data_IF_579596564400
#
_entry.id   IF_579596564400
#
_cell.length_a   1.000
_cell.length_b   1.000
_cell.length_c   1.000
_cell.angle_alpha   90.00
_cell.angle_beta   90.00
_cell.angle_gamma   90.00
#
_symmetry.space_group_name_H-M   'P 1'
#
loop_
_entity.id
_entity.type
_entity.pdbx_description
1 polymer ?
#
# COMPACT_ATOMS: atom_id res chain seq x y z
N UNK A 1 -49.46 -7.22 41.61
CA UNK A 1 -50.70 -7.14 42.41
C UNK A 1 -52.08 -7.29 41.55
N UNK A 2 -52.83 -8.32 41.95
CA UNK A 2 -53.78 -8.70 40.56
C UNK A 2 -52.80 -9.93 39.74
N UNK A 3 -52.84 -11.07 39.35
CA UNK A 3 -53.72 -11.74 38.52
C UNK A 3 -53.86 -11.14 36.93
N UNK A 4 -53.73 -12.17 36.20
CA UNK A 4 -54.95 -12.98 35.67
C UNK A 4 -54.44 -14.66 35.50
N UNK A 5 -54.97 -16.10 35.48
CA UNK A 5 -54.71 -17.65 35.15
C UNK A 5 -54.83 -17.74 33.95
N UNK A 6 -54.19 -19.03 33.85
CA UNK A 6 -54.57 -19.98 32.90
C UNK A 6 -54.11 -20.02 31.36
N UNK A 7 -53.76 -21.59 31.29
CA UNK A 7 -54.17 -22.99 31.20
C UNK A 7 -53.19 -23.65 30.54
N UNK A 8 -53.52 -25.09 30.67
CA UNK A 8 -52.69 -26.07 30.31
C UNK A 8 -53.46 -27.13 29.66
N UNK A 9 -52.94 -27.23 27.63
CA UNK A 9 -53.13 -28.50 27.54
C UNK A 9 -51.94 -28.50 26.38
N UNK A 10 -50.59 -29.48 26.38
CA UNK A 10 -51.09 -31.21 25.92
C UNK A 10 -51.54 -31.83 24.37
N UNK A 11 -51.06 -32.41 23.77
CA UNK A 11 -51.73 -33.18 22.37
C UNK A 11 -51.44 -33.49 21.57
N UNK A 12 -50.36 -34.50 21.25
CA UNK A 12 -49.71 -35.22 20.61
C UNK A 12 -49.67 -35.31 19.14
N UNK A 13 -47.90 -36.87 18.27
CA UNK A 13 -47.74 -36.49 17.63
C UNK A 13 -48.59 -36.89 16.48
N UNK A 14 -48.61 -36.57 14.98
CA UNK A 14 -48.69 -37.82 14.03
C UNK A 14 -46.96 -37.41 13.69
N UNK A 15 -46.88 -38.95 12.73
CA UNK A 15 -45.73 -39.09 11.81
C UNK A 15 -46.62 -39.33 10.06
N UNK A 16 -45.84 -38.31 9.43
CA UNK A 16 -46.18 -38.86 8.16
C UNK A 16 -44.51 -38.64 7.36
N UNK A 17 -44.44 -40.27 6.46
CA UNK A 17 -43.64 -40.32 5.72
C UNK A 17 -44.29 -39.58 4.25
N UNK A 18 -42.82 -38.91 3.44
CA UNK A 18 -42.87 -39.53 2.24
C UNK A 18 -41.75 -39.33 1.18
N UNK A 19 -41.42 -40.14 0.52
CA UNK A 19 -40.30 -40.96 -0.46
C UNK A 19 -40.46 -40.88 -1.56
N UNK A 20 -39.73 -40.23 -2.42
CA UNK A 20 -39.52 -40.51 -3.71
C UNK A 20 -38.88 -39.88 -4.92
N UNK A 21 -37.48 -40.43 -5.26
CA UNK A 21 -37.01 -40.83 -6.93
C UNK A 21 -37.47 -39.45 -7.77
N UNK A 22 -36.75 -38.59 -8.51
CA UNK A 22 -36.02 -39.82 -9.26
C UNK A 22 -35.11 -39.41 -10.31
N UNK A 23 -34.22 -40.44 -10.77
CA UNK A 23 -32.63 -40.11 -11.62
C UNK A 23 -33.06 -39.29 -13.13
N UNK A 24 -31.82 -38.27 -13.67
CA UNK A 24 -31.97 -38.64 -15.18
C UNK A 24 -30.55 -37.26 -15.31
N UNK A 25 -29.32 -38.00 -15.78
CA UNK A 25 -28.18 -38.49 -16.63
C UNK A 25 -28.77 -37.66 -18.28
N UNK A 26 -27.34 -36.82 -18.27
CA UNK A 26 -26.63 -36.52 -19.20
C UNK A 26 -27.23 -36.43 -20.78
N UNK A 27 -26.70 -34.98 -20.89
CA UNK A 27 -26.29 -34.82 -22.52
C UNK A 27 -25.01 -33.95 -22.84
N UNK A 28 -24.23 -34.67 -23.97
CA UNK A 28 -22.95 -33.81 -24.07
C UNK A 28 -22.95 -34.02 -25.28
N UNK A 29 -22.87 -32.45 -26.12
CA UNK A 29 -22.99 -31.99 -27.49
C UNK A 29 -22.09 -31.20 -27.62
N UNK A 30 -20.62 -31.83 -28.76
CA UNK A 30 -19.95 -31.04 -28.95
C UNK A 30 -20.66 -31.09 -30.47
N UNK A 31 -20.19 -29.54 -31.34
CA UNK A 31 -19.41 -29.90 -32.89
C UNK A 31 -19.71 -28.17 -33.46
N UNK A 32 -18.67 -27.96 -33.58
CA UNK A 32 -18.19 -27.84 -35.17
C UNK A 32 -18.86 -26.37 -35.81
N UNK A 33 -18.70 -25.60 -36.60
CA UNK A 33 -17.25 -24.96 -37.33
C UNK A 33 -17.46 -23.86 -37.83
N UNK A 34 -16.57 -23.04 -38.12
CA UNK A 34 -15.99 -22.20 -38.96
C UNK A 34 -16.78 -21.00 -38.95
N UNK A 35 -16.47 -19.29 -39.82
CA UNK A 35 -15.84 -18.56 -40.61
C UNK A 35 -16.06 -17.60 -40.63
N UNK A 36 -15.77 -16.05 -40.73
CA UNK A 36 -14.35 -16.28 -41.70
C UNK A 36 -13.60 -14.50 -41.03
N UNK A 37 -12.91 -14.22 -41.25
CA UNK A 37 -12.17 -12.81 -41.77
C UNK A 37 -13.03 -11.28 -41.08
N UNK A 38 -11.77 -10.64 -40.45
CA UNK A 38 -11.60 -9.47 -41.27
C UNK A 38 -10.56 -8.54 -40.89
N UNK A 39 -9.87 -7.81 -41.48
CA UNK A 39 -8.61 -7.14 -41.64
C UNK A 39 -8.34 -6.13 -40.37
N UNK A 40 -6.83 -6.06 -40.18
CA UNK A 40 -5.89 -4.81 -40.23
C UNK A 40 -5.85 -3.26 -39.18
N UNK A 41 -5.45 -3.56 -38.34
CA UNK A 41 -4.51 -2.20 -38.57
C UNK A 41 -3.18 -2.69 -37.46
N UNK A 42 -2.12 -2.36 -37.77
CA UNK A 42 -0.42 -2.37 -36.57
C UNK A 42 -0.32 -0.88 -36.58
N UNK A 43 -0.44 -0.13 -35.59
CA UNK A 43 0.28 0.69 -35.17
C UNK A 43 -0.17 0.66 -32.99
N UNK A 44 1.48 0.66 -32.33
CA UNK A 44 2.24 1.08 -32.34
C UNK A 44 2.73 1.53 -31.24
N UNK A 45 3.25 0.57 -29.82
CA UNK A 45 3.37 0.78 -29.07
C UNK A 45 4.44 0.15 -28.78
N UNK A 46 5.88 -0.14 -28.15
CA UNK A 46 6.81 -0.34 -27.84
C UNK A 46 7.45 0.01 -26.43
N UNK A 47 7.07 -0.54 -25.47
CA UNK A 47 7.94 -0.03 -24.05
C UNK A 47 6.89 -0.91 -23.14
N UNK A 48 7.47 -2.12 -22.69
CA UNK A 48 7.21 -2.61 -21.33
C UNK A 48 7.52 -3.76 -21.77
N UNK A 49 9.08 -4.35 -21.42
CA UNK A 49 9.47 -5.90 -20.94
C UNK A 49 10.13 -5.15 -19.37
N UNK A 50 10.83 -6.36 -19.12
CA UNK A 50 11.86 -6.09 -18.09
C UNK A 50 10.83 -5.63 -16.72
N UNK A 51 10.65 -6.86 -15.91
CA UNK A 51 11.05 -7.56 -15.20
C UNK A 51 9.77 -8.29 -14.60
N UNK A 52 9.75 -9.76 -14.79
CA UNK A 52 9.40 -11.31 -14.06
C UNK A 52 10.27 -12.30 -13.83
N UNK A 53 10.47 -12.56 -12.91
CA UNK A 53 11.09 -13.66 -12.29
C UNK A 53 11.90 -13.30 -10.40
N UNK A 54 11.52 -14.64 -10.40
CA UNK A 54 11.95 -14.88 -8.93
C UNK A 54 10.92 -14.41 -7.65
N UNK A 55 9.67 -15.58 -7.67
CA UNK A 55 9.26 -16.17 -6.36
C UNK A 55 10.18 -17.79 -6.43
N UNK A 56 10.76 -18.15 -5.46
CA UNK A 56 11.21 -19.14 -4.85
C UNK A 56 10.61 -19.65 -3.61
N UNK A 57 9.86 -20.16 -3.38
CA UNK A 57 9.01 -21.23 -2.24
C UNK A 57 10.34 -22.08 -1.31
N UNK A 58 10.47 -21.62 -0.49
CA UNK A 58 11.63 -22.44 0.51
C UNK A 58 10.38 -23.81 1.29
N UNK A 59 10.79 -24.86 0.79
CA UNK A 59 9.60 -25.84 0.81
C UNK A 59 10.57 -26.74 1.90
N UNK A 60 9.98 -26.80 2.96
CA UNK A 60 10.96 -27.29 4.45
C UNK A 60 11.63 -29.01 3.87
N UNK A 61 12.61 -28.97 4.34
CA UNK A 61 13.19 -30.28 4.41
C UNK A 61 13.94 -30.62 5.51
N UNK A 62 13.87 -31.54 6.60
CA UNK A 62 15.16 -31.77 7.22
C UNK A 62 16.03 -32.51 6.52
N UNK A 63 17.48 -32.31 7.19
CA UNK A 63 17.81 -33.60 7.02
C UNK A 63 19.83 -33.12 7.27
N UNK A 64 20.23 -33.34 8.93
CA UNK A 64 21.80 -33.71 9.15
C UNK A 64 22.63 -32.79 8.98
N UNK A 65 23.24 -31.80 10.40
CA UNK A 65 24.40 -31.47 10.32
C UNK A 65 25.51 -32.03 9.68
N UNK A 66 26.25 -31.19 9.00
CA UNK A 66 28.21 -31.24 9.08
C UNK A 66 28.62 -30.40 7.80
N UNK A 67 29.80 -30.25 9.00
CA UNK A 67 30.66 -28.69 8.05
C UNK A 67 30.41 -27.64 7.05
N UNK A 68 29.71 -26.42 8.37
CA UNK A 68 29.89 -25.75 7.41
C UNK A 68 30.93 -24.25 8.32
N UNK A 69 32.42 -24.35 7.87
CA UNK A 69 33.22 -23.55 8.23
C UNK A 69 33.95 -22.75 7.73
N UNK A 70 33.93 -22.61 6.04
CA UNK A 70 34.91 -22.33 5.18
C UNK A 70 34.95 -21.25 4.21
N UNK A 71 33.40 -20.65 4.55
CA UNK A 71 33.18 -19.39 3.72
C UNK A 71 33.22 -18.38 4.24
N UNK A 72 33.36 -17.79 5.41
CA UNK A 72 33.88 -16.86 6.14
C UNK A 72 35.58 -16.35 5.84
N UNK A 73 36.40 -17.55 5.29
CA UNK A 73 38.07 -17.42 4.82
C UNK A 73 38.08 -16.68 4.03
N UNK A 74 37.48 -16.71 2.62
CA UNK A 74 37.25 -15.75 1.54
C UNK A 74 37.57 -14.24 1.29
N UNK A 75 37.31 -13.75 2.41
CA UNK A 75 37.33 -11.93 2.65
C UNK A 75 38.65 -11.78 2.84
N UNK A 76 39.59 -12.05 2.78
CA UNK A 76 41.40 -11.38 3.05
C UNK A 76 42.40 -11.66 2.04
N UNK A 77 42.05 -11.76 1.22
CA UNK A 77 43.14 -11.71 0.22
C UNK A 77 44.09 -10.81 0.36
N UNK A 78 45.68 -10.26 0.17
CA UNK A 78 46.22 -8.84 0.40
C UNK A 78 45.85 -7.81 -0.46
N UNK A 79 45.12 -8.24 -1.83
CA UNK A 79 44.56 -7.43 -2.83
C UNK A 79 43.04 -6.96 -2.46
N UNK A 80 42.67 -7.88 -1.88
CA UNK A 80 41.19 -7.07 -1.40
C UNK A 80 41.13 -6.15 0.07
N UNK A 81 42.13 -6.14 1.08
CA UNK A 81 42.96 -5.60 2.00
C UNK A 81 43.33 -3.89 1.39
N UNK A 82 44.34 -3.97 0.47
CA UNK A 82 44.90 -3.36 -0.40
C UNK A 82 43.61 -2.18 -0.87
N UNK A 83 43.00 -2.79 -1.57
CA UNK A 83 41.50 -1.88 -2.63
C UNK A 83 41.21 -1.50 -0.93
N UNK A 84 40.47 -1.95 -0.93
CA UNK A 84 39.90 -1.47 1.10
C UNK A 84 40.48 0.00 1.49
N UNK A 85 41.51 -0.08 1.72
CA UNK A 85 42.56 1.05 2.13
C UNK A 85 42.56 2.25 0.85
N UNK A 86 42.83 2.02 -0.05
CA UNK A 86 42.43 2.72 -1.20
C UNK A 86 41.49 3.18 -1.17
N UNK A 87 39.99 2.73 -1.02
CA UNK A 87 38.65 3.22 -1.47
C UNK A 87 38.36 4.04 0.28
N UNK A 88 38.92 3.73 1.51
CA UNK A 88 39.08 4.33 2.49
C UNK A 88 39.89 5.64 2.46
N UNK A 89 40.53 5.59 1.73
CA UNK A 89 41.91 7.06 1.68
C UNK A 89 40.79 7.72 0.49
N UNK A 90 40.30 7.42 -0.52
CA UNK A 90 39.15 8.11 -1.57
C UNK A 90 37.58 8.55 -0.69
N UNK A 91 37.41 8.17 -0.08
CA UNK A 91 35.91 8.01 0.69
C UNK A 91 36.11 9.48 1.96
N UNK A 92 37.54 9.30 2.13
CA UNK A 92 38.23 10.85 3.17
C UNK A 92 38.48 11.69 2.19
N UNK A 93 39.04 11.70 1.10
CA UNK A 93 39.06 13.11 0.30
C UNK A 93 37.88 13.69 -0.71
N UNK A 94 37.08 12.86 -0.86
CA UNK A 94 35.64 12.90 -1.94
C UNK A 94 34.57 12.63 -1.10
N UNK A 95 33.83 13.75 0.03
CA UNK A 95 32.02 12.98 0.14
C UNK A 95 31.23 12.29 -0.66
N UNK A 96 31.61 12.82 -2.18
CA UNK A 96 30.79 12.23 -3.40
C UNK A 96 31.22 11.11 -3.31
N UNK A 97 32.22 10.69 -3.65
CA UNK A 97 32.53 9.38 -3.72
C UNK A 97 32.42 8.30 -2.31
N UNK A 98 32.59 8.33 -0.88
CA UNK A 98 32.06 8.06 0.32
C UNK A 98 30.18 7.75 -0.24
N UNK A 99 29.69 8.94 -0.61
CA UNK A 99 28.18 8.45 -0.75
C UNK A 99 28.17 7.23 -1.89
N UNK A 100 28.72 7.32 -3.33
CA UNK A 100 28.63 6.74 -4.18
C UNK A 100 28.86 5.03 -4.14
N UNK A 101 29.89 5.02 -2.96
CA UNK A 101 30.90 3.66 -2.29
C UNK A 101 29.51 3.03 -1.45
N UNK A 102 29.41 4.06 -0.49
CA UNK A 102 28.18 3.33 0.57
C UNK A 102 26.83 2.66 0.40
N UNK A 103 26.52 3.61 -1.21
CA UNK A 103 24.96 3.72 -1.80
C UNK A 103 25.14 2.06 -2.59
N UNK A 104 26.05 2.03 -3.20
CA UNK A 104 26.28 0.69 -3.86
C UNK A 104 26.63 -0.29 -3.15
N UNK A 105 27.32 -0.40 -2.61
CA UNK A 105 27.74 -1.49 -1.41
C UNK A 105 26.59 -2.12 -1.10
N UNK A 106 26.78 -3.51 -1.00
CA UNK A 106 26.00 -4.06 0.08
C UNK A 106 26.00 -4.06 1.57
N UNK A 107 24.85 -4.71 2.74
CA UNK A 107 24.91 -4.10 3.85
C UNK A 107 25.48 -5.86 4.63
N UNK A 108 26.92 -5.93 5.29
CA UNK A 108 26.80 -7.13 6.19
C UNK A 108 25.55 -7.55 7.36
N UNK A 109 24.89 -8.69 7.59
CA UNK A 109 23.91 -8.74 8.46
C UNK A 109 24.76 -8.42 9.81
N UNK A 110 23.72 -7.43 10.85
CA UNK A 110 23.91 -7.34 12.22
C UNK A 110 23.64 -8.67 13.14
N UNK A 111 24.88 -9.21 13.91
CA UNK A 111 24.08 -9.94 14.77
C UNK A 111 23.03 -9.73 15.54
N UNK A 112 22.86 -8.64 16.46
CA UNK A 112 22.51 -8.08 17.75
C UNK A 112 21.76 -6.63 17.00
N UNK A 113 20.86 -6.80 16.25
CA UNK A 113 20.09 -5.40 15.69
C UNK A 113 19.42 -4.47 16.84
N UNK A 114 20.00 -3.15 16.69
CA UNK A 114 18.96 -2.62 18.06
C UNK A 114 17.56 -2.20 17.85
N UNK A 115 16.50 -2.57 18.32
CA UNK A 115 15.23 -2.20 18.60
C UNK A 115 14.94 -1.18 17.79
N UNK A 116 14.26 -1.03 17.25
CA UNK A 116 13.50 0.38 16.69
C UNK A 116 11.93 0.65 17.44
N UNK A 117 11.46 -0.85 17.79
CA UNK A 117 10.00 -0.87 18.15
C UNK A 117 9.66 -1.83 19.11
N UNK A 118 10.40 -1.43 20.56
CA UNK A 118 10.24 -2.64 21.58
C UNK A 118 9.11 -3.57 21.21
N UNK A 119 7.68 -2.83 21.33
CA UNK A 119 6.45 -3.96 21.25
C UNK A 119 6.50 -5.33 19.93
N UNK A 120 7.07 -4.40 19.00
CA UNK A 120 7.38 -5.81 17.61
C UNK A 120 8.46 -6.16 17.34
N UNK A 121 9.57 -5.88 18.36
CA UNK A 121 10.96 -6.42 18.00
C UNK A 121 11.26 -6.44 16.61
N UNK A 122 10.91 -4.98 16.35
CA UNK A 122 11.49 -4.67 14.82
C UNK A 122 13.11 -4.02 14.62
N UNK A 123 13.72 -5.17 14.21
CA UNK A 123 15.28 -4.78 14.01
C UNK A 123 15.82 -3.48 13.17
N UNK A 124 16.55 -2.90 13.78
CA UNK A 124 17.07 -1.07 12.65
C UNK A 124 17.95 -2.05 11.70
N UNK A 125 18.07 -1.87 10.53
CA UNK A 125 18.36 -2.22 9.38
C UNK A 125 19.58 -1.91 9.01
N UNK A 126 20.42 -2.31 8.77
CA UNK A 126 21.93 -2.65 8.87
C UNK A 126 22.09 -1.14 7.63
N UNK A 127 21.66 -0.94 7.03
CA UNK A 127 21.69 0.27 5.86
C UNK A 127 21.72 1.74 6.42
N UNK A 128 20.71 1.76 7.67
CA UNK A 128 20.37 3.31 8.33
C UNK A 128 21.62 2.96 9.47
N UNK A 129 22.10 2.50 9.75
CA UNK A 129 23.54 2.82 10.42
C UNK A 129 24.89 2.98 9.44
N UNK A 130 24.52 2.61 8.32
CA UNK A 130 25.93 2.92 7.78
C UNK A 130 25.49 4.36 6.99
N UNK A 131 24.43 4.36 6.26
CA UNK A 131 23.99 6.04 5.66
C UNK A 131 23.94 7.14 6.76
N UNK A 132 23.74 7.06 8.03
CA UNK A 132 23.62 7.83 9.37
C UNK A 132 24.96 7.84 9.77
N UNK A 133 26.02 7.11 9.44
CA UNK A 133 27.22 7.10 10.22
C UNK A 133 27.89 8.07 9.10
N UNK A 134 27.41 7.85 7.48
CA UNK A 134 28.13 8.68 6.64
C UNK A 134 27.94 9.82 6.13
N UNK A 135 26.34 10.26 7.01
CA UNK A 135 25.96 11.89 6.66
C UNK A 135 26.55 12.69 8.40
N UNK A 136 27.22 11.79 9.36
CA UNK A 136 27.89 12.40 10.44
C UNK A 136 29.60 12.42 9.85
N UNK A 137 29.91 11.65 8.97
CA UNK A 137 31.50 11.31 9.23
C UNK A 137 31.75 12.06 7.99
N UNK A 138 30.67 12.56 6.91
CA UNK A 138 31.10 13.94 5.62
C UNK A 138 30.31 15.40 6.13
N UNK A 139 29.69 15.00 7.48
CA UNK A 139 28.88 16.61 7.91
C UNK A 139 28.14 16.88 7.15
N UNK A 140 27.58 16.20 6.54
CA UNK A 140 26.68 16.65 5.16
C UNK A 140 25.47 17.24 5.28
N UNK A 141 25.07 17.03 6.84
CA UNK A 141 23.88 17.86 6.76
C UNK A 141 24.24 18.95 7.83
N UNK A 142 25.62 18.94 8.08
CA UNK A 142 25.96 20.34 9.62
C UNK A 142 26.60 21.43 8.45
N UNK A 143 25.76 22.98 8.70
CA UNK A 143 26.09 24.43 8.51
C UNK A 143 28.03 24.65 8.74
N UNK A 144 29.01 24.00 8.12
CA UNK A 144 30.24 23.95 7.66
C UNK A 144 30.98 24.32 6.33
N UNK A 145 31.69 24.69 6.26
CA UNK A 145 32.66 25.02 5.06
C UNK A 145 33.06 23.61 3.86
N UNK A 146 33.30 22.69 4.36
CA UNK A 146 33.70 21.52 3.28
C UNK A 146 32.06 21.15 2.83
N UNK A 147 30.98 21.10 3.97
CA UNK A 147 29.36 20.40 3.84
C UNK A 147 29.10 21.66 2.97
N UNK A 148 29.42 23.15 2.81
CA UNK A 148 28.83 23.88 1.71
C UNK A 148 29.16 23.67 0.50
N UNK A 149 30.38 23.26 0.63
CA UNK A 149 31.05 23.02 -0.89
C UNK A 149 30.50 21.81 -1.47
N UNK A 150 30.05 20.56 -0.52
CA UNK A 150 29.86 19.62 -1.59
C UNK A 150 28.40 19.16 -1.41
N UNK A 151 27.74 19.94 -1.02
CA UNK A 151 26.25 20.14 -0.58
C UNK A 151 25.58 19.44 -1.80
N UNK A 152 25.38 19.62 -2.74
CA UNK A 152 24.68 19.88 -3.66
C UNK A 152 25.17 18.55 -5.00
N UNK A 153 26.18 18.62 -4.71
CA UNK A 153 26.77 16.94 -5.65
C UNK A 153 26.53 15.62 -4.68
N UNK A 154 26.58 16.16 -3.23
CA UNK A 154 26.40 14.67 -2.24
C UNK A 154 24.92 14.18 -2.66
N UNK A 155 24.17 15.68 -2.77
CA UNK A 155 22.73 15.41 -2.62
C UNK A 155 22.59 15.00 -3.89
N UNK A 156 23.32 15.16 -5.58
CA UNK A 156 23.08 14.55 -6.33
C UNK A 156 23.05 13.30 -6.49
N UNK A 157 24.22 12.63 -6.04
CA UNK A 157 24.74 11.57 -5.96
C UNK A 157 23.49 10.81 -5.14
N UNK A 158 23.07 11.14 -3.80
CA UNK A 158 22.28 10.24 -2.91
C UNK A 158 20.89 10.14 -3.84
N UNK A 159 20.57 11.39 -4.85
CA UNK A 159 19.29 11.36 -5.22
C UNK A 159 19.14 10.04 -6.23
N UNK A 160 20.44 9.91 -7.19
CA UNK A 160 20.41 8.92 -8.63
C UNK A 160 20.91 7.42 -7.67
N UNK A 161 21.14 7.42 -6.52
CA UNK A 161 21.46 6.47 -6.19
C UNK A 161 20.86 5.30 -5.20
N UNK A 162 20.37 6.15 -4.26
CA UNK A 162 19.62 5.76 -2.70
C UNK A 162 18.53 5.18 -3.24
N UNK A 163 17.58 5.27 -4.99
CA UNK A 163 16.49 4.21 -5.52
C UNK A 163 17.19 3.12 -6.12
N UNK A 164 18.82 2.86 -6.04
CA UNK A 164 19.08 1.56 -6.88
C UNK A 164 19.29 0.53 -5.68
N UNK A 165 20.12 0.88 -4.81
CA UNK A 165 20.79 0.54 -3.24
C UNK A 165 20.26 -0.97 -3.74
N UNK A 166 21.33 -1.69 -2.80
CA UNK A 166 20.80 -3.44 -2.83
C UNK A 166 20.32 -3.83 -1.95
N UNK A 167 18.92 -3.22 -2.16
CA UNK A 167 17.62 -4.08 -0.97
C UNK A 167 16.45 -4.14 -1.67
N UNK A 168 15.16 -5.13 -0.81
CA UNK A 168 14.19 -5.26 -1.02
C UNK A 168 13.46 -4.22 -1.70
N UNK A 169 12.08 -4.02 -2.05
CA UNK A 169 11.23 -3.25 -1.77
C UNK A 169 10.90 -1.89 -0.63
N UNK A 170 10.67 -3.84 0.15
CA UNK A 170 9.85 -3.75 1.74
C UNK A 170 11.13 -2.37 2.51
N UNK A 171 12.77 -2.66 2.56
CA UNK A 171 13.86 -2.77 3.03
C UNK A 171 14.17 -1.48 2.73
N UNK A 172 13.68 -1.25 1.37
CA UNK A 172 14.19 0.58 0.93
C UNK A 172 12.79 1.33 1.23
N UNK A 173 12.05 0.90 1.60
CA UNK A 173 10.74 1.70 1.73
C UNK A 173 10.55 2.22 3.10
N UNK A 174 11.56 1.25 4.18
CA UNK A 174 11.61 1.20 5.64
C UNK A 174 12.28 2.10 5.44
N UNK A 175 13.90 1.72 5.02
CA UNK A 175 15.14 3.09 5.33
C UNK A 175 14.70 4.27 5.11
N UNK A 176 13.64 4.63 3.66
CA UNK A 176 13.59 6.12 3.78
C UNK A 176 13.04 6.62 4.49
N UNK A 177 11.80 5.92 4.89
CA UNK A 177 10.59 6.81 6.54
C UNK A 177 11.72 6.87 7.55
N UNK A 178 12.67 5.93 7.93
CA UNK A 178 13.35 5.88 8.79
C UNK A 178 14.60 7.27 8.41
N UNK A 179 15.09 7.16 7.70
CA UNK A 179 15.89 8.30 7.14
C UNK A 179 15.17 10.31 7.17
N UNK A 180 13.87 9.70 6.48
CA UNK A 180 13.12 11.25 6.77
C UNK A 180 12.78 11.60 8.43
N UNK A 181 12.38 10.49 9.43
CA UNK A 181 12.23 10.64 11.08
C UNK A 181 13.62 10.83 11.65
N UNK A 182 14.49 10.42 11.15
CA UNK A 182 16.26 10.78 11.70
C UNK A 182 16.65 12.08 11.52
N UNK A 183 16.43 12.50 9.76
CA UNK A 183 16.99 13.29 9.49
C UNK A 183 16.23 14.65 9.96
N UNK A 184 14.62 14.76 9.98
CA UNK A 184 13.68 16.03 10.61
C UNK A 184 14.19 16.26 12.05
N UNK A 185 14.75 15.40 12.42
CA UNK A 185 14.10 15.76 13.86
C UNK A 185 15.93 15.83 15.10
N UNK A 186 17.34 15.84 13.89
CA UNK A 186 18.43 15.52 14.44
C UNK A 186 19.17 17.10 14.80
N UNK A 187 18.81 17.00 15.61
CA UNK A 187 19.16 18.98 16.96
C UNK A 187 20.93 19.32 16.08
N UNK A 188 21.23 18.60 15.38
CA UNK A 188 22.95 18.85 15.07
C UNK A 188 22.89 18.94 13.52
N UNK A 189 21.89 19.12 12.71
CA UNK A 189 21.99 19.40 11.57
C UNK A 189 21.38 20.80 11.43
N UNK A 190 22.12 21.25 9.97
CA UNK A 190 21.24 22.26 9.40
C UNK A 190 20.06 22.39 9.43
N UNK A 191 19.41 23.50 9.55
CA UNK A 191 17.69 23.31 8.84
C UNK A 191 17.06 23.36 7.51
N UNK A 192 18.24 24.25 6.87
CA UNK A 192 18.01 24.41 5.62
C UNK A 192 18.64 23.08 4.92
N UNK A 193 19.58 22.79 5.01
CA UNK A 193 20.14 21.39 3.85
C UNK A 193 19.29 20.56 4.23
N UNK A 194 19.21 19.85 5.98
CA UNK A 194 17.89 19.28 6.02
C UNK A 194 16.55 19.05 5.29
N UNK A 195 15.87 20.10 5.32
CA UNK A 195 14.98 20.78 4.50
C UNK A 195 15.02 20.32 3.16
N UNK A 196 16.15 20.33 2.62
CA UNK A 196 16.26 20.37 0.94
C UNK A 196 16.78 18.95 1.15
N UNK A 197 17.17 18.15 1.43
CA UNK A 197 17.45 16.89 1.57
C UNK A 197 15.94 15.91 1.87
N UNK A 198 15.05 16.19 3.19
CA UNK A 198 13.78 15.64 3.38
C UNK A 198 12.83 15.72 2.23
N UNK A 199 12.92 17.57 1.53
CA UNK A 199 12.09 17.58 0.05
C UNK A 199 12.70 16.34 -0.97
N UNK A 200 13.86 16.52 -0.99
CA UNK A 200 14.20 15.11 -1.96
C UNK A 200 14.35 13.89 -1.96
N UNK A 201 13.92 13.52 -0.88
CA UNK A 201 13.53 12.15 -0.08
C UNK A 201 11.79 11.83 -0.39
N UNK A 202 10.92 12.83 -0.58
CA UNK A 202 9.50 13.20 -0.47
C UNK A 202 9.25 11.65 -1.96
N UNK A 203 9.47 12.49 -2.97
CA UNK A 203 9.05 11.92 -4.51
C UNK A 203 9.82 10.31 -4.66
N UNK A 204 11.29 10.07 -3.70
CA UNK A 204 11.82 8.98 -3.48
C UNK A 204 10.40 7.97 -2.57
N UNK A 205 10.07 8.53 -1.96
CA UNK A 205 9.23 7.69 -0.61
C UNK A 205 7.91 7.64 -1.32
N UNK A 206 7.25 8.71 -2.31
CA UNK A 206 6.20 8.39 -2.67
C UNK A 206 6.43 6.76 -3.94
N UNK A 207 7.18 7.25 -5.00
CA UNK A 207 7.59 6.18 -5.87
C UNK A 207 7.72 4.66 -5.35
N UNK A 208 8.43 4.80 -3.94
CA UNK A 208 8.51 3.20 -3.67
C UNK A 208 7.66 2.86 -2.94
N UNK A 209 6.38 4.10 -2.10
CA UNK A 209 5.78 3.19 -1.48
C UNK A 209 4.55 3.26 -2.12
N UNK A 210 4.25 3.43 -3.38
CA UNK A 210 3.13 2.88 -4.12
C UNK A 210 3.38 1.79 -5.07
N UNK A 211 5.29 2.25 -5.12
CA UNK A 211 5.82 0.26 -5.80
C UNK A 211 5.73 -0.71 -4.53
N UNK A 212 5.48 -0.70 -3.29
CA UNK A 212 5.35 -1.55 -2.34
C UNK A 212 4.16 -1.69 -2.01
N UNK A 213 2.77 -1.34 -2.59
CA UNK A 213 1.47 -0.88 -2.43
C UNK A 213 1.03 -1.97 -3.37
N UNK A 214 1.45 -1.73 -4.86
CA UNK A 214 0.74 -1.85 -5.63
C UNK A 214 0.51 -3.28 -6.22
N UNK A 215 1.37 -4.29 -5.98
CA UNK A 215 1.65 -5.54 -5.79
C UNK A 215 0.54 -6.38 -4.62
N UNK A 216 -0.48 -5.14 -3.91
CA UNK A 216 -1.30 -6.12 -2.69
C UNK A 216 -2.37 -5.63 -3.61
N UNK A 217 -2.86 -4.52 -3.94
CA UNK A 217 -3.62 -3.89 -4.83
C UNK A 217 -4.19 -4.58 -5.94
N UNK A 218 -2.92 -4.83 -6.76
CA UNK A 218 -3.10 -6.13 -7.68
C UNK A 218 -3.84 -6.89 -7.58
N UNK A 219 -3.56 -7.94 -6.67
CA UNK A 219 -4.14 -9.08 -6.05
C UNK A 219 -5.64 -8.95 -5.88
N UNK A 220 -6.23 -7.88 -5.59
CA UNK A 220 -7.44 -7.43 -5.12
C UNK A 220 -8.53 -7.47 -6.65
N UNK A 221 -8.03 -7.36 -7.98
CA UNK A 221 -8.74 -7.18 -9.36
C UNK A 221 -10.08 -8.07 -9.34
N UNK A 222 -9.42 -9.47 -9.35
CA UNK A 222 -10.75 -10.45 -9.52
C UNK A 222 -11.79 -9.76 -8.28
N UNK A 223 -11.67 -9.29 -7.31
CA UNK A 223 -12.63 -9.09 -6.52
C UNK A 223 -13.45 -8.04 -6.36
N UNK A 224 -12.78 -6.91 -6.83
CA UNK A 224 -13.13 -5.81 -7.35
C UNK A 224 -13.87 -5.61 -8.68
N UNK A 225 -13.69 -6.60 -9.70
CA UNK A 225 -14.36 -6.91 -10.80
C UNK A 225 -15.58 -7.77 -10.41
N UNK A 226 -15.58 -8.43 -9.37
CA UNK A 226 -17.21 -9.12 -9.05
C UNK A 226 -18.13 -8.30 -8.13
N UNK A 227 -16.99 -7.59 -7.42
CA UNK A 227 -18.07 -6.88 -6.55
C UNK A 227 -18.74 -5.41 -7.56
N UNK A 228 -17.92 -4.84 -8.43
CA UNK A 228 -19.06 -4.18 -9.58
C UNK A 228 -19.98 -4.48 -10.10
N UNK A 229 -20.32 -5.96 -10.18
CA UNK A 229 -21.70 -6.19 -11.11
C UNK A 229 -22.62 -6.00 -10.37
N UNK A 230 -23.01 -5.57 -8.95
CA UNK A 230 -24.17 -5.61 -7.97
C UNK A 230 -24.80 -7.31 -7.91
N UNK A 231 -24.29 -8.16 -8.67
CA UNK A 231 -25.12 -9.61 -9.04
C UNK A 231 -24.27 -11.07 -8.45
N UNK A 232 -23.56 -10.35 -7.33
CA UNK A 232 -22.21 -11.63 -6.82
C UNK A 232 -23.00 -12.32 -5.39
N UNK A 233 -22.19 -13.62 -5.47
CA UNK A 233 -22.65 -14.80 -4.27
C UNK A 233 -22.30 -13.72 -2.87
N UNK A 234 -23.00 -13.35 -2.36
CA UNK A 234 -22.86 -12.13 -0.93
C UNK A 234 -22.02 -12.91 0.07
N UNK A 235 -21.99 -14.18 0.68
CA UNK A 235 -21.05 -14.97 1.19
C UNK A 235 -19.98 -15.36 0.79
N UNK A 236 -19.85 -15.87 -0.29
CA UNK A 236 -18.62 -16.24 -0.86
C UNK A 236 -17.62 -15.33 -1.37
N UNK A 237 -18.37 -13.67 -1.75
CA UNK A 237 -17.58 -12.73 -2.02
C UNK A 237 -17.18 -12.01 -0.93
N UNK A 238 -17.97 -12.03 0.32
CA UNK A 238 -17.83 -11.63 1.35
C UNK A 238 -16.24 -12.48 2.72
N UNK A 239 -16.42 -13.70 2.32
CA UNK A 239 -15.32 -14.24 2.89
C UNK A 239 -13.97 -13.90 2.49
N UNK A 240 -13.54 -13.97 0.62
CA UNK A 240 -13.31 -13.88 -0.09
C UNK A 240 -12.38 -12.00 0.44
N UNK A 241 -13.12 -10.83 0.06
CA UNK A 241 -12.48 -9.64 0.76
C UNK A 241 -11.98 -9.89 2.50
N UNK A 242 -12.35 -10.65 2.96
CA UNK A 242 -12.10 -10.79 4.56
C UNK A 242 -10.54 -11.41 4.40
N UNK A 243 -10.45 -12.58 3.77
CA UNK A 243 -9.13 -13.14 3.87
C UNK A 243 -7.97 -12.30 3.11
N UNK A 244 -8.29 -11.56 2.00
CA UNK A 244 -7.23 -10.05 1.36
C UNK A 244 -6.95 -9.60 1.75
N UNK A 245 -8.13 -8.84 2.85
CA UNK A 245 -8.09 -8.00 4.18
C UNK A 245 -7.05 -8.00 5.20
N UNK A 246 -7.62 -9.26 5.47
CA UNK A 246 -6.63 -9.94 7.12
C UNK A 246 -5.62 -10.41 6.00
N UNK A 247 -4.86 -10.79 5.53
CA UNK A 247 -3.92 -11.40 4.78
C UNK A 247 -2.79 -10.33 4.65
N UNK A 248 -3.33 -9.21 3.76
CA UNK A 248 -2.42 -7.91 3.47
C UNK A 248 -2.35 -7.22 4.79
N UNK A 249 -3.34 -7.45 5.82
CA UNK A 249 -3.10 -6.53 7.48
C UNK A 249 -2.17 -7.19 8.30
N UNK A 250 -1.84 -8.65 7.81
CA UNK A 250 -0.83 -9.80 8.80
C UNK A 250 0.54 -9.80 7.85
N UNK A 251 0.28 -9.28 6.84
CA UNK A 251 1.48 -9.12 6.31
C UNK A 251 2.14 -7.46 6.65
N UNK A 252 1.53 -6.62 6.58
CA UNK A 252 1.85 -5.28 6.96
C UNK A 252 2.31 -4.75 8.53
N UNK A 253 1.35 -5.80 9.72
CA UNK A 253 2.14 -5.86 11.12
C UNK A 253 3.19 -6.45 11.35
N UNK A 254 3.63 -6.99 10.17
CA UNK A 254 5.72 -7.35 9.86
C UNK A 254 6.52 -6.74 9.37
N UNK A 255 6.26 -5.36 9.05
CA UNK A 255 6.51 -4.75 8.17
C UNK A 255 7.48 -3.47 9.06
N UNK A 256 7.50 -2.74 10.35
CA UNK A 256 7.99 -1.84 11.07
C UNK A 256 7.60 -1.81 12.34
N UNK A 257 6.92 -0.53 12.76
CA UNK A 257 6.58 0.07 13.99
C UNK A 257 5.04 -0.10 13.71
N UNK A 258 4.27 -0.37 14.92
CA UNK A 258 2.76 0.32 15.16
C UNK A 258 2.22 1.28 13.80
N UNK A 259 2.66 2.72 13.95
CA UNK A 259 2.82 3.16 12.90
C UNK A 259 3.06 3.50 11.69
N UNK A 260 4.05 2.63 11.33
CA UNK A 260 4.10 2.56 9.39
C UNK A 260 3.58 1.25 9.53
N UNK A 261 3.21 -0.07 10.07
CA UNK A 261 2.06 -0.74 9.57
C UNK A 261 0.41 0.04 9.75
N UNK A 262 0.44 0.67 9.92
CA UNK A 262 -1.19 1.52 10.19
C UNK A 262 -0.91 2.12 8.93
N UNK A 263 0.01 3.04 9.11
CA UNK A 263 0.24 3.82 7.53
C UNK A 263 0.36 3.17 6.34
N UNK A 264 0.88 1.64 6.59
CA UNK A 264 0.63 1.12 5.12
C UNK A 264 -0.94 0.26 5.10
N UNK A 265 -1.65 0.07 6.51
CA UNK A 265 -3.44 -0.21 6.06
C UNK A 265 -4.03 0.67 5.44
N UNK A 266 -4.27 1.69 6.14
CA UNK A 266 -4.76 3.29 6.32
C UNK A 266 -4.33 3.41 4.37
N UNK A 267 -3.73 3.33 3.57
CA UNK A 267 -3.00 3.65 2.34
C UNK A 267 -3.49 2.25 1.77
N UNK A 268 -3.39 1.18 1.78
CA UNK A 268 -4.02 -0.01 1.24
C UNK A 268 -4.88 0.37 0.84
N UNK A 269 -5.82 0.78 2.06
CA UNK A 269 -7.25 0.51 2.29
C UNK A 269 -7.73 1.57 1.49
N UNK A 270 -6.87 2.66 1.22
CA UNK A 270 -7.77 3.89 0.23
C UNK A 270 -7.43 3.60 -0.94
N UNK A 271 -6.19 3.27 -1.17
CA UNK A 271 -6.05 2.53 -2.63
C UNK A 271 -7.11 1.56 -3.02
N UNK A 272 -7.08 0.74 -2.71
CA UNK A 272 -8.68 -0.38 -2.88
C UNK A 272 -9.78 0.11 -3.30
N UNK A 273 -10.55 1.14 -1.65
CA UNK A 273 -11.85 1.84 -2.28
C UNK A 273 -11.90 2.31 -3.39
N UNK A 274 -10.82 3.24 -3.96
CA UNK A 274 -10.42 3.71 -5.06
C UNK A 274 -10.64 2.84 -6.60
N UNK A 275 -9.68 2.09 -6.65
CA UNK A 275 -10.34 1.03 -7.66
C UNK A 275 -11.65 0.51 -7.28
N UNK A 276 -12.30 0.08 -6.41
CA UNK A 276 -13.59 -0.36 -6.19
C UNK A 276 -14.80 0.68 -6.96
N UNK A 277 -14.23 1.96 -6.83
CA UNK A 277 -15.55 2.94 -6.98
C UNK A 277 -15.03 3.49 -8.46
N UNK A 278 -13.98 3.32 -8.77
CA UNK A 278 -13.48 3.28 -10.43
C UNK A 278 -14.03 1.99 -11.20
N UNK A 279 -14.12 1.05 -10.58
CA UNK A 279 -14.60 0.01 -11.21
C UNK A 279 -16.22 0.18 -11.35
N UNK A 280 -16.83 0.74 -9.91
CA UNK A 280 -18.33 0.54 -10.49
C UNK A 280 -18.37 1.74 -11.39
N UNK A 281 -18.04 3.64 -11.01
CA UNK A 281 -17.67 4.66 -12.20
C UNK A 281 -17.48 4.12 -13.86
N UNK A 282 -16.53 3.47 -14.27
CA UNK A 282 -17.15 2.51 -15.62
C UNK A 282 -18.19 2.24 -15.75
N UNK A 283 -18.89 1.37 -15.24
CA UNK A 283 -20.12 1.12 -15.28
C UNK A 283 -21.11 1.65 -14.95
N UNK A 284 -21.57 2.50 -15.85
CA UNK A 284 -22.88 3.70 -15.36
C UNK A 284 -24.03 2.84 -16.04
N UNK A 285 -24.59 2.35 -16.36
CA UNK A 285 -25.70 1.42 -16.67
C UNK A 285 -26.22 0.11 -15.40
N UNK A 286 -25.23 0.61 -14.28
CA UNK A 286 -25.35 -0.24 -12.84
C UNK A 286 -25.95 0.90 -11.94
N UNK A 287 -25.85 2.07 -12.10
CA UNK A 287 -26.39 2.90 -11.73
C UNK A 287 -28.05 3.18 -11.08
N UNK A 288 -28.38 2.08 -9.97
CA UNK A 288 -29.57 2.20 -10.25
C UNK A 288 -29.80 2.05 -8.22
N UNK A 289 -31.07 1.86 -7.94
CA UNK A 289 -31.14 1.68 -6.16
C UNK A 289 -30.93 0.95 -5.70
N UNK A 290 -31.46 -0.13 -6.55
CA UNK A 290 -31.17 -1.75 -6.03
C UNK A 290 -29.71 -2.22 -6.16
N UNK A 291 -28.75 -1.85 -6.69
CA UNK A 291 -27.23 -2.43 -7.04
C UNK A 291 -26.79 -1.26 -6.05
N UNK A 292 -27.09 -0.29 -5.37
CA UNK A 292 -26.37 0.45 -4.62
C UNK A 292 -27.26 -0.02 -2.89
N UNK A 293 -28.17 -0.31 -3.10
CA UNK A 293 -28.80 -0.89 -1.64
C UNK A 293 -27.46 -2.41 -1.84
N UNK A 294 -27.61 -3.06 -2.79
CA UNK A 294 -27.07 -4.52 -2.83
C UNK A 294 -25.25 -4.26 -2.21
N UNK A 295 -24.37 -3.03 -2.91
CA UNK A 295 -23.34 -2.41 -2.49
C UNK A 295 -23.16 -2.32 -0.89
N UNK A 296 -24.10 -1.33 -0.44
CA UNK A 296 -24.21 -0.42 0.98
C UNK A 296 -24.31 -1.62 2.05
N UNK A 297 -24.90 -2.70 1.73
CA UNK A 297 -25.44 -3.78 2.39
C UNK A 297 -23.90 -4.58 2.31
N UNK A 298 -23.36 -4.82 1.70
CA UNK A 298 -22.13 -5.53 1.17
C UNK A 298 -21.05 -4.60 2.15
N UNK A 299 -20.96 -3.41 2.09
CA UNK A 299 -19.55 -2.43 2.69
C UNK A 299 -20.05 -2.65 4.35
N UNK A 300 -21.50 -2.72 4.25
CA UNK A 300 -21.75 -2.62 5.92
C UNK A 300 -21.41 -4.44 6.24
N UNK A 301 -21.31 -5.31 5.83
CA UNK A 301 -21.06 -6.13 6.18
C UNK A 301 -19.27 -6.28 6.34
N UNK A 302 -18.51 -6.00 5.66
CA UNK A 302 -17.18 -5.84 5.22
C UNK A 302 -16.29 -5.06 6.67
N UNK A 303 -17.09 -3.79 6.68
CA UNK A 303 -16.10 -3.12 7.74
C UNK A 303 -16.49 -3.16 9.06
N UNK A 304 -17.77 -4.10 9.44
CA UNK A 304 -18.19 -4.57 10.63
C UNK A 304 -17.15 -5.78 10.58
N UNK A 305 -17.35 -7.17 9.86
CA UNK A 305 -15.77 -7.91 10.26
C UNK A 305 -15.01 -7.61 10.15
N UNK A 306 -14.12 -6.78 9.04
CA UNK A 306 -12.99 -6.80 9.42
C UNK A 306 -12.78 -5.36 10.02
N UNK A 307 -13.11 -4.58 11.24
CA UNK A 307 -13.47 -3.64 11.71
C UNK A 307 -12.32 -2.17 11.16
N UNK A 308 -12.92 -2.08 9.33
CA UNK A 308 -12.11 -1.03 8.93
C UNK A 308 -13.27 -0.11 8.65
N UNK A 309 -12.84 0.82 7.73
CA UNK A 309 -13.88 1.80 7.15
C UNK A 309 -12.89 2.14 5.49
N UNK A 310 -14.18 1.99 4.80
CA UNK A 310 -14.01 2.34 2.89
C UNK A 310 -14.85 3.73 2.94
N UNK A 311 -14.61 4.78 3.87
CA UNK A 311 -15.21 5.89 3.64
C UNK A 311 -15.58 6.82 2.32
N UNK A 312 -14.63 6.83 1.24
CA UNK A 312 -15.16 7.35 0.18
C UNK A 312 -15.71 6.32 -0.88
N UNK A 313 -15.75 5.33 -0.46
CA UNK A 313 -16.40 4.16 -1.42
C UNK A 313 -18.32 4.48 -0.59
N UNK A 314 -18.21 4.32 0.84
CA UNK A 314 -19.21 4.42 0.84
C UNK A 314 -20.14 6.03 1.14
N UNK A 315 -19.48 7.07 0.83
CA UNK A 315 -20.20 8.27 0.65
C UNK A 315 -20.74 8.21 -0.79
N UNK A 316 -19.78 7.52 -1.83
CA UNK A 316 -20.01 7.34 -3.01
C UNK A 316 -21.51 7.00 -3.30
N UNK A 317 -21.57 5.33 -2.73
CA UNK A 317 -22.31 4.74 -2.60
C UNK A 317 -23.58 5.21 -1.86
N UNK A 318 -23.71 6.02 -1.27
CA UNK A 318 -24.64 6.49 -0.44
C UNK A 318 -25.13 7.60 -1.24
N UNK A 319 -24.23 8.44 -2.28
CA UNK A 319 -24.81 9.48 -2.95
C UNK A 319 -25.63 8.89 -3.70
N UNK A 320 -24.99 7.71 -4.31
CA UNK A 320 -26.22 6.81 -5.54
C UNK A 320 -27.62 6.48 -4.31
N UNK A 321 -28.03 6.14 -3.86
CA UNK A 321 -28.81 5.95 -2.83
C UNK A 321 -29.68 7.08 -2.86
N UNK A 322 -29.14 8.02 -2.32
CA UNK A 322 -30.00 9.39 -2.28
C UNK A 322 -30.04 10.11 -3.91
N UNK A 323 -29.43 9.48 -4.73
CA UNK A 323 -29.41 10.54 -5.93
C UNK A 323 -30.97 11.16 -6.44
N UNK A 324 -32.23 9.97 -6.07
CA UNK A 324 -33.48 11.11 -5.96
C UNK A 324 -33.46 12.22 -5.17
N UNK A 325 -32.99 12.59 -4.09
CA UNK A 325 -33.31 12.84 -2.87
C UNK A 325 -31.94 14.07 -3.81
N UNK A 326 -31.08 13.98 -3.90
CA UNK A 326 -29.78 14.74 -4.09
C UNK A 326 -30.32 15.57 -5.21
N UNK A 327 -31.21 14.64 -6.23
CA UNK A 327 -32.06 15.89 -7.43
C UNK A 327 -32.91 16.79 -7.05
N UNK A 328 -33.48 16.99 -6.65
CA UNK A 328 -34.13 17.49 -6.16
C UNK A 328 -33.69 18.73 -4.63
N UNK A 329 -33.07 18.60 -4.16
CA UNK A 329 -32.14 19.08 -3.04
C UNK A 329 -30.51 18.88 -2.88
N UNK A 330 -30.22 19.96 -4.23
CA UNK A 330 -28.50 19.71 -4.26
C UNK A 330 -27.37 19.65 -3.15
N UNK A 331 -28.10 20.93 -2.29
CA UNK A 331 -27.07 20.80 -0.83
C UNK A 331 -27.16 19.50 0.05
N UNK A 332 -28.09 18.30 -0.34
CA UNK A 332 -27.74 17.09 0.47
C UNK A 332 -26.30 16.43 0.00
N UNK A 333 -25.82 17.21 -0.83
CA UNK A 333 -25.08 16.16 -1.33
C UNK A 333 -23.40 16.95 -0.81
N UNK A 334 -23.21 17.98 -0.10
CA UNK A 334 -22.59 18.22 1.05
C UNK A 334 -22.57 17.32 2.21
N UNK A 335 -23.70 17.26 2.72
CA UNK A 335 -23.94 16.22 3.84
C UNK A 335 -23.85 14.66 3.78
N UNK A 336 -24.49 14.01 3.05
CA UNK A 336 -24.54 12.71 2.46
C UNK A 336 -23.03 12.37 1.89
N UNK A 337 -22.28 13.09 1.22
CA UNK A 337 -20.60 12.96 0.06
C UNK A 337 -19.82 14.37 -0.02
N UNK A 338 -19.47 14.77 1.04
CA UNK A 338 -18.36 15.70 1.51
C UNK A 338 -17.10 15.20 1.06
N UNK A 339 -16.77 14.00 0.17
CA UNK A 339 -15.26 13.71 -0.01
C UNK A 339 -15.64 13.86 -1.62
N UNK A 340 -16.87 13.70 -2.10
CA UNK A 340 -17.08 13.36 -3.26
C UNK A 340 -17.06 14.37 -4.49
N UNK A 341 -16.61 14.31 -5.19
CA UNK A 341 -15.89 15.68 -6.27
C UNK A 341 -17.45 15.82 -6.85
N UNK A 342 -18.29 17.18 -6.69
CA UNK A 342 -19.41 17.63 -7.22
C UNK A 342 -19.61 17.31 -8.51
N UNK A 343 -19.02 17.28 -9.77
CA UNK A 343 -18.67 16.51 -11.03
C UNK A 343 -18.99 14.93 -11.73
N UNK A 344 -18.55 14.04 -10.04
CA UNK A 344 -18.71 12.66 -10.32
C UNK A 344 -20.22 12.89 -9.62
N UNK A 345 -20.67 12.96 -8.63
CA UNK A 345 -22.20 13.42 -8.40
C UNK A 345 -22.81 13.29 -9.36
N UNK A 346 -22.64 14.77 -10.52
CA UNK A 346 -23.36 14.98 -11.52
C UNK A 346 -23.29 13.84 -12.35
N UNK A 347 -22.58 13.31 -12.79
CA UNK A 347 -22.20 12.03 -13.85
C UNK A 347 -23.13 10.86 -13.25
N UNK A 348 -23.13 10.47 -11.78
CA UNK A 348 -24.24 9.64 -11.41
C UNK A 348 -25.60 10.03 -11.22
N UNK A 349 -25.67 11.53 -11.18
CA UNK A 349 -27.62 11.88 -11.22
C UNK A 349 -28.07 11.74 -12.91
N UNK A 350 -26.94 12.12 -13.97
CA UNK A 350 -26.97 11.94 -15.10
C UNK A 350 -27.48 10.61 -16.19
N UNK A 351 -26.37 9.69 -15.27
CA UNK A 351 -26.18 8.30 -15.78
C UNK A 351 -27.43 7.25 -14.99
N UNK A 352 -28.24 7.94 -13.83
CA UNK A 352 -28.87 7.40 -13.43
C UNK A 352 -29.98 6.45 -13.91
N UNK A 353 -29.78 4.67 -13.87
CA UNK A 353 -31.15 4.01 -14.31
C UNK A 353 -32.33 4.56 -13.39
N UNK A 354 -33.17 3.79 -13.98
CA UNK A 354 -34.57 3.49 -13.02
C UNK A 354 -34.80 1.89 -12.81
N UNK A 355 -35.50 1.63 -11.69
CA UNK A 355 -35.82 0.71 -10.99
C UNK A 355 -37.40 0.30 -10.25
N UNK A 356 -37.34 -0.37 -9.69
CA UNK A 356 -38.64 -0.66 -8.97
C UNK A 356 -38.83 0.26 -7.83
N UNK A 357 -37.28 0.78 -7.47
CA UNK A 357 -37.54 2.14 -6.53
C UNK A 357 -37.60 3.49 -6.68
N UNK A 358 -36.73 3.75 -7.98
CA UNK A 358 -37.19 5.14 -8.82
C UNK A 358 -37.12 4.50 -10.21
N UNK A 359 -38.51 5.04 -10.21
CA UNK A 359 -39.15 4.92 -11.58
C UNK A 359 -39.36 6.17 -12.60
N UNK A 360 -38.61 7.29 -12.11
CA UNK A 360 -38.32 8.45 -12.62
C UNK A 360 -37.04 8.82 -13.22
N UNK A 361 -36.79 9.60 -14.31
CA UNK A 361 -35.69 10.10 -14.27
C UNK A 361 -34.99 11.51 -13.58
N UNK A 362 -33.53 11.68 -13.01
CA UNK A 362 -33.22 12.43 -12.40
C UNK A 362 -33.18 13.72 -12.58
N UNK A 363 -33.16 14.78 -12.48
CA UNK A 363 -33.41 16.06 -12.80
C UNK A 363 -31.68 16.64 -12.56
N UNK A 364 -31.33 16.41 -13.70
CA UNK A 364 -29.39 17.25 -13.01
C UNK A 364 -29.43 18.74 -12.99
N UNK A 365 -30.39 19.23 -13.32
CA UNK A 365 -30.42 21.04 -13.65
C UNK A 365 -30.12 21.93 -12.90
N UNK A 366 -31.26 21.75 -11.54
CA UNK A 366 -30.95 22.30 -10.30
C UNK A 366 -29.13 22.73 -9.20
N UNK A 367 -29.11 20.52 -9.77
CA UNK A 367 -27.43 20.26 -9.19
C UNK A 367 -26.71 21.19 -9.89
N UNK A 368 -26.84 21.30 -10.91
CA UNK A 368 -25.37 22.14 -12.17
C UNK A 368 -25.71 23.40 -11.60
N UNK A 369 -26.61 23.65 -11.65
CA UNK A 369 -26.81 25.29 -11.24
C UNK A 369 -26.33 25.93 -9.71
N UNK A 370 -26.22 24.78 -8.83
CA UNK A 370 -25.74 24.88 -7.72
C UNK A 370 -24.17 25.10 -7.51
N UNK A 371 -24.06 23.99 -7.94
CA UNK A 371 -22.69 23.68 -8.06
C UNK A 371 -21.81 24.01 -9.22
N UNK A 372 -21.96 25.32 -9.80
CA UNK A 372 -21.69 25.54 -11.42
C UNK A 372 -20.90 25.00 -11.82
N UNK A 373 -21.53 23.85 -12.35
CA UNK A 373 -21.13 22.81 -13.36
C UNK A 373 -21.79 22.93 -14.64
N UNK A 374 -20.35 23.58 -15.75
CA UNK A 374 -20.50 24.10 -17.06
C UNK A 374 -20.84 22.71 -17.96
N UNK A 375 -20.76 21.56 -17.78
CA UNK A 375 -21.39 20.49 -18.68
C UNK A 375 -21.00 19.01 -17.96
N UNK A 376 -22.13 18.24 -17.56
CA UNK A 376 -21.65 16.57 -17.06
C UNK A 376 -20.95 16.03 -18.44
N UNK A 377 -19.65 15.56 -17.50
CA UNK A 377 -18.99 14.86 -18.60
C UNK A 377 -19.71 13.80 -19.19
N UNK A 378 -19.75 12.73 -20.13
CA UNK A 378 -19.88 11.67 -21.37
C UNK A 378 -19.76 10.60 -20.37
N UNK A 379 -17.74 10.40 -20.32
CA UNK A 379 -17.44 9.64 -18.95
C UNK A 379 -16.63 10.35 -18.38
N UNK A 380 -16.85 9.55 -17.36
CA UNK A 380 -15.86 9.91 -16.28
C UNK A 380 -14.78 9.87 -15.94
N UNK A 381 -13.65 10.76 -16.01
CA UNK A 381 -12.23 10.20 -15.78
C UNK A 381 -11.90 9.28 -14.69
N UNK A 382 -10.77 8.46 -14.30
CA UNK A 382 -10.91 7.82 -13.05
C UNK A 382 -10.81 8.68 -11.98
N UNK A 383 -11.16 8.26 -10.90
CA UNK A 383 -10.73 9.24 -9.62
C UNK A 383 -9.70 8.97 -8.88
N UNK A 384 -8.19 9.71 -9.68
CA UNK A 384 -7.53 9.69 -8.74
C UNK A 384 -7.01 9.50 -7.54
N UNK A 385 -6.24 8.45 -6.94
CA UNK A 385 -5.64 8.73 -5.38
C UNK A 385 -5.15 10.10 -5.01
N UNK A 386 -5.80 10.29 -3.74
CA UNK A 386 -5.26 11.87 -3.11
C UNK A 386 -3.68 11.70 -3.02
N UNK A 387 -2.40 12.38 -2.91
CA UNK A 387 -1.22 12.34 -2.79
C UNK A 387 -1.23 12.57 -1.13
N UNK A 388 -0.10 11.25 -0.49
CA UNK A 388 0.13 11.09 0.64
C UNK A 388 0.66 12.26 2.15
N UNK A 389 -0.54 12.48 2.65
CA UNK A 389 -0.57 13.64 3.31
C UNK A 389 -0.10 12.94 4.34
N UNK A 390 0.73 12.31 4.61
CA UNK A 390 1.90 12.01 5.81
C UNK A 390 2.54 12.68 7.36
N UNK A 391 1.58 12.09 8.17
CA UNK A 391 2.27 13.09 9.46
C UNK A 391 3.18 12.71 10.04
N UNK A 392 4.40 12.98 9.33
CA UNK A 392 6.24 12.53 10.21
C UNK A 392 6.09 12.37 11.50
N UNK A 393 5.76 13.50 12.05
CA UNK A 393 5.38 13.54 13.58
C UNK A 393 4.94 12.83 14.51
N UNK A 394 3.66 12.25 13.99
CA UNK A 394 2.81 10.87 14.63
C UNK A 394 3.33 9.67 14.51
N UNK A 395 4.46 9.36 13.19
CA UNK A 395 4.84 8.10 12.98
C UNK A 395 6.43 8.21 14.20
N UNK A 396 6.92 9.01 14.49
CA UNK A 396 7.79 8.81 15.47
C UNK A 396 7.62 8.73 16.48
N UNK A 397 6.53 8.80 17.01
CA UNK A 397 6.32 8.69 18.70
C UNK A 397 6.84 7.50 19.60
N UNK A 398 6.51 5.92 18.30
CA UNK A 398 6.54 4.58 19.04
C UNK A 398 7.68 4.39 18.53
N UNK A 399 8.78 5.05 17.95
CA UNK A 399 10.03 4.72 16.82
C UNK A 399 10.94 5.81 17.63
N UNK A 400 12.06 4.37 18.28
CA UNK A 400 13.03 4.47 19.61
C UNK A 400 14.51 4.86 18.14
N UNK A 401 14.52 5.47 17.42
CA UNK A 401 15.22 6.25 15.86
C UNK A 401 16.50 6.32 16.46
N UNK A 402 16.43 7.38 18.22
CA UNK A 402 18.10 7.39 18.82
C UNK A 402 18.33 6.71 19.65
N UNK A 403 18.34 5.06 19.05
CA UNK A 403 19.10 3.65 19.51
C UNK A 403 19.94 3.18 18.30
N UNK A 404 19.92 3.97 17.38
CA UNK A 404 20.71 3.07 16.16
C UNK A 404 21.56 3.29 16.39
N UNK A 405 22.68 3.86 16.83
CA UNK A 405 24.18 3.45 17.19
C UNK A 405 24.69 2.52 18.36
N UNK A 406 23.37 1.81 18.85
CA UNK A 406 23.58 0.85 19.77
C UNK A 406 24.14 -0.87 19.23
N UNK A 407 25.03 -0.76 18.36
CA UNK A 407 25.29 -2.30 18.11
C UNK A 407 26.73 -2.02 18.38
N UNK A 408 27.14 -4.20 18.61
CA UNK A 408 28.21 -4.06 19.26
C UNK A 408 28.93 -4.15 18.80
N UNK A 409 30.66 -3.75 19.01
CA UNK A 409 31.57 -3.27 17.82
C UNK A 409 32.54 -4.06 17.54
N UNK A 410 32.63 -5.85 18.18
CA UNK A 410 32.96 -6.74 16.88
C UNK A 410 31.60 -7.08 15.64
N UNK A 411 30.40 -6.49 15.69
CA UNK A 411 29.90 -7.10 14.39
C UNK A 411 30.62 -6.40 13.25
N UNK A 412 30.21 -7.64 12.64
CA UNK A 412 30.81 -7.68 11.08
C UNK A 412 30.73 -6.27 10.15
N UNK A 413 29.80 -5.61 10.28
CA UNK A 413 29.21 -4.44 9.48
C UNK A 413 30.14 -3.43 10.07
N UNK A 414 30.93 -3.22 11.29
CA UNK A 414 31.92 -2.62 12.10
C UNK A 414 33.20 -2.79 11.85
N UNK A 415 33.57 -4.25 11.30
CA UNK A 415 34.46 -4.83 10.40
C UNK A 415 34.60 -4.35 9.05
N UNK A 416 33.57 -4.33 8.39
CA UNK A 416 33.25 -4.24 7.09
C UNK A 416 33.34 -2.61 6.71
N UNK A 417 33.01 -1.43 7.51
CA UNK A 417 33.21 -0.10 7.31
C UNK A 417 33.91 0.41 8.70
N UNK A 418 35.16 0.49 8.45
CA UNK A 418 36.10 1.14 9.66
C UNK A 418 35.86 2.58 10.45
N UNK A 419 35.14 2.98 10.08
CA UNK A 419 34.65 4.48 10.18
C UNK A 419 33.38 4.59 11.23
N UNK A 420 32.49 3.53 11.10
CA UNK A 420 31.47 3.21 11.92
C UNK A 420 31.68 2.86 13.09
N UNK A 421 33.47 2.66 13.55
CA UNK A 421 33.20 2.49 15.44
C UNK A 421 33.33 3.83 15.79
N UNK A 422 33.54 4.61 14.92
CA UNK A 422 33.56 6.05 15.61
C UNK A 422 32.40 6.88 16.19
N UNK A 423 31.08 6.14 15.66
CA UNK A 423 29.95 6.26 16.17
C UNK A 423 28.31 5.40 16.84
N UNK A 424 29.23 3.84 16.85
CA UNK A 424 29.06 3.02 18.24
C UNK A 424 29.22 3.48 19.06
N UNK A 425 28.73 3.21 20.38
CA UNK A 425 28.32 3.60 21.63
C UNK A 425 28.79 2.59 21.91
#
# INVERSE_FOLDING_TARGET
MNQVDSEKADGKEVEEKNDNRTKVEAEIENKDDENEDDEVNKEGDEENKEDEEEESESSSSEVTDDDDDDDEKKLFTKEAIASRKSDEEMMLASPEFCFHKLLTSEYPHIRNPPLMSPPNKCPCPASLFVIISMFLQTKFLEDNEISDAHFDSCLSVFIAEFPTIPLTTAKKLSLTMLLYMFCSDNRMFSKSKTEQFVNSLKPIFEKQFNRYLSRFVNRTEVLINRFATATFEFDHLLADFREIISGTANTFSKFGSDDMNRLLNDRFLYLFQIKLLNKIISNPSRFNFTNSMIWNSFLTAVENDERISLDVLRQAISGLIMASNISTSPDLSDDVCPSIPKPLIAFFLKNYQKDENITNELKTKDFLKVYKISKIPQTYEEMKPKPNTIEWKALKENILIGNWNKIDKDEPIASFYPFLSRYVA
#
